data_IF_082339176323
#
_entry.id   IF_082339176323
#
_cell.length_a   1.000
_cell.length_b   1.000
_cell.length_c   1.000
_cell.angle_alpha   90.00
_cell.angle_beta   90.00
_cell.angle_gamma   90.00
#
_symmetry.space_group_name_H-M   'P 1'
#
loop_
_entity.id
_entity.type
_entity.pdbx_description
1 polymer ?
#
# COMPACT_ATOMS: atom_id res chain seq x y z
N UNK A 1 -14.26 -7.02 3.90
CA UNK A 1 -13.02 -6.96 4.92
C UNK A 1 -12.40 -5.94 3.70
N UNK A 2 -11.51 -4.76 4.73
CA UNK A 2 -11.09 -4.10 3.80
C UNK A 2 -10.06 -3.88 3.14
N UNK A 3 -9.18 -5.74 2.99
CA UNK A 3 -8.33 -5.75 1.84
C UNK A 3 -8.73 -6.88 1.12
N UNK A 4 -9.02 -7.06 0.00
CA UNK A 4 -9.90 -8.18 -0.63
C UNK A 4 -8.06 -9.28 -1.57
N UNK A 5 -7.86 -10.14 -0.92
CA UNK A 5 -6.32 -10.54 -1.97
C UNK A 5 -6.90 -11.30 -2.76
N UNK A 6 -6.56 -10.90 -4.31
CA UNK A 6 -6.72 -11.72 -5.24
C UNK A 6 -6.04 -12.55 -5.61
N UNK A 7 -6.02 -13.08 -7.02
CA UNK A 7 -4.40 -13.85 -7.91
C UNK A 7 -3.42 -12.88 -7.31
N UNK A 8 -3.22 -11.91 -7.76
CA UNK A 8 -1.65 -11.02 -8.21
C UNK A 8 -1.77 -9.36 -7.51
N UNK A 9 -3.46 -9.37 -6.73
CA UNK A 9 -3.67 -7.98 -6.64
C UNK A 9 -4.33 -7.99 -5.21
N UNK A 10 -4.00 -6.84 -4.26
CA UNK A 10 -4.06 -6.65 -3.15
C UNK A 10 -5.56 -5.22 -3.32
N UNK A 11 -6.27 -5.58 -2.73
CA UNK A 11 -7.68 -5.11 -3.04
C UNK A 11 -7.45 -3.79 -1.84
N UNK A 12 -7.45 -2.97 -1.58
CA UNK A 12 -8.03 -1.94 -0.33
C UNK A 12 -9.39 -0.75 -0.76
N UNK A 13 -9.85 -0.61 0.25
CA UNK A 13 -11.21 -0.20 0.21
C UNK A 13 -11.17 0.34 1.71
N UNK A 14 -12.09 1.54 1.32
CA UNK A 14 -12.18 1.80 2.80
C UNK A 14 -11.04 2.34 3.65
N UNK A 15 -11.27 2.39 4.91
CA UNK A 15 -10.47 2.17 6.16
C UNK A 15 -9.52 0.68 6.08
N UNK A 16 -8.19 0.87 6.16
CA UNK A 16 -7.50 -0.42 6.79
C UNK A 16 -6.72 -0.21 7.73
N UNK A 17 -6.99 -0.54 8.53
CA UNK A 17 -6.44 -0.85 9.94
C UNK A 17 -4.95 -1.45 10.08
N UNK A 18 -4.56 -1.29 11.31
CA UNK A 18 -3.13 -2.45 12.04
C UNK A 18 -3.25 -3.67 11.45
N UNK A 19 -4.45 -3.57 11.87
CA UNK A 19 -5.07 -5.58 12.32
C UNK A 19 -4.79 -6.00 10.51
N UNK A 20 -4.61 -5.46 9.38
CA UNK A 20 -4.96 -6.06 8.18
C UNK A 20 -3.15 -6.24 8.12
N UNK A 21 -1.95 -6.14 8.97
CA UNK A 21 -0.79 -6.25 8.49
C UNK A 21 -0.28 -7.52 8.47
N UNK A 22 -0.68 -8.23 9.43
CA UNK A 22 0.24 -9.44 9.89
C UNK A 22 -0.61 -10.73 8.34
N UNK A 23 -1.28 -10.40 7.71
CA UNK A 23 -2.00 -10.83 6.70
C UNK A 23 -1.58 -10.57 5.17
N UNK A 24 -1.26 -9.14 5.23
CA UNK A 24 -0.93 -8.22 4.35
C UNK A 24 0.66 -8.18 3.98
N UNK A 25 1.72 -8.89 5.27
CA UNK A 25 2.88 -9.20 5.19
C UNK A 25 3.04 -10.50 4.79
N UNK A 26 1.95 -11.29 4.92
CA UNK A 26 2.26 -13.18 4.74
C UNK A 26 1.57 -12.91 3.01
N UNK A 27 0.56 -12.11 2.65
CA UNK A 27 0.33 -12.17 0.84
C UNK A 27 2.01 -11.84 0.16
N UNK A 28 2.05 -10.98 0.71
CA UNK A 28 3.68 -10.38 -0.33
C UNK A 28 4.47 -11.21 -0.11
N UNK A 29 4.59 -12.41 1.04
CA UNK A 29 5.91 -13.32 1.40
C UNK A 29 5.40 -14.27 0.14
N UNK A 30 4.04 -14.89 -0.15
CA UNK A 30 3.78 -15.39 -0.91
C UNK A 30 3.62 -15.39 -2.68
N UNK A 31 3.55 -13.82 -2.62
CA UNK A 31 3.06 -12.95 -3.80
C UNK A 31 4.51 -11.94 -4.39
N UNK A 32 5.18 -12.69 -4.73
CA UNK A 32 6.64 -11.30 -4.23
C UNK A 32 6.14 -10.59 -5.60
N UNK A 33 5.84 -11.09 -6.56
CA UNK A 33 5.38 -9.63 -7.70
C UNK A 33 4.05 -9.67 -7.93
N UNK A 34 3.45 -9.57 -6.48
CA UNK A 34 1.83 -9.16 -6.05
C UNK A 34 1.69 -7.67 -6.57
N UNK A 35 0.45 -7.26 -7.02
CA UNK A 35 0.35 -5.57 -7.16
C UNK A 35 -0.90 -5.01 -5.98
N UNK A 36 -0.74 -3.75 -6.09
CA UNK A 36 -1.79 -3.24 -4.50
C UNK A 36 -2.53 -2.27 -5.75
N UNK A 37 -4.21 -2.10 -5.59
CA UNK A 37 -5.12 -1.55 -5.68
C UNK A 37 -5.56 -0.64 -4.76
N UNK A 38 -5.31 0.67 -5.09
CA UNK A 38 -5.55 1.94 -3.58
C UNK A 38 -6.87 2.36 -4.54
N UNK A 39 -7.54 1.96 -5.54
CA UNK A 39 -8.56 2.95 -6.00
C UNK A 39 -9.77 3.21 -4.97
N UNK A 40 -10.27 2.32 -4.15
CA UNK A 40 -11.15 2.84 -3.26
C UNK A 40 -10.61 2.90 -1.43
N UNK A 41 -9.88 2.65 -1.46
CA UNK A 41 -9.14 3.40 0.01
C UNK A 41 -9.14 4.84 0.72
N UNK A 42 -10.13 5.14 1.60
CA UNK A 42 -9.87 6.15 2.00
C UNK A 42 -9.24 6.36 3.23
N UNK A 43 -8.45 5.82 3.60
CA UNK A 43 -7.35 5.33 4.55
C UNK A 43 -6.55 4.75 4.88
N UNK A 44 -5.19 4.40 5.10
CA UNK A 44 -4.30 3.56 5.35
C UNK A 44 -3.55 3.56 6.32
N UNK A 45 -3.50 2.66 7.40
CA UNK A 45 -2.64 2.64 8.92
C UNK A 45 -1.36 2.78 8.50
N UNK A 46 -0.35 4.25 8.98
CA UNK A 46 1.00 4.16 8.46
C UNK A 46 1.44 2.68 8.74
N UNK A 47 1.27 2.10 9.47
CA UNK A 47 2.29 0.52 9.47
C UNK A 47 2.17 -0.03 8.30
N UNK A 48 0.79 -0.34 7.53
CA UNK A 48 0.02 -0.63 5.83
C UNK A 48 1.23 -0.08 5.12
N UNK A 49 1.35 1.46 5.18
CA UNK A 49 2.22 1.80 4.43
C UNK A 49 3.89 1.29 4.02
N UNK A 50 3.89 1.67 5.44
CA UNK A 50 5.55 0.92 5.51
C UNK A 50 5.43 -0.72 5.13
N UNK A 51 4.66 -1.42 5.50
CA UNK A 51 5.07 -2.55 4.69
C UNK A 51 4.49 -2.89 3.40
N UNK A 52 3.67 -1.75 2.56
CA UNK A 52 3.89 -1.48 0.91
C UNK A 52 5.55 -0.86 0.56
N UNK A 53 5.52 0.05 1.56
CA UNK A 53 7.14 1.01 0.93
C UNK A 53 8.21 -0.52 0.83
N UNK A 54 8.36 -1.10 1.84
CA UNK A 54 9.40 -2.12 2.29
C UNK A 54 8.97 -2.93 0.91
N UNK A 55 8.23 -3.59 0.44
CA UNK A 55 7.93 -4.74 -0.48
C UNK A 55 8.09 -3.83 -1.86
N UNK A 56 7.76 -2.73 -2.01
CA UNK A 56 7.60 -2.23 -3.28
C UNK A 56 7.18 -2.71 -4.47
N UNK A 57 5.95 -2.93 -4.06
CA UNK A 57 4.86 -3.32 -5.12
C UNK A 57 4.36 -2.67 -6.14
N UNK A 58 4.30 -3.09 -7.33
CA UNK A 58 3.05 -2.07 -8.63
C UNK A 58 1.92 -1.62 -7.89
N UNK A 59 1.65 -0.52 -7.78
CA UNK A 59 0.61 0.36 -7.34
C UNK A 59 -0.33 -0.28 -8.88
N UNK A 60 -1.56 -0.60 -9.14
CA UNK A 60 -2.39 -0.58 -10.20
C UNK A 60 -3.06 0.42 -10.75
N UNK A 61 -3.79 0.83 -9.31
CA UNK A 61 -4.48 1.85 -9.28
C UNK A 61 -4.45 2.78 -7.96
N UNK A 62 -4.12 4.38 -8.32
CA UNK A 62 -3.50 5.26 -7.34
C UNK A 62 -4.92 5.40 -6.93
N UNK A 63 -5.41 6.37 -5.36
CA UNK A 63 -6.32 6.52 -4.65
C UNK A 63 -6.72 7.72 -5.69
N UNK A 64 -8.62 7.25 -5.49
CA UNK A 64 -9.52 8.32 -5.98
C UNK A 64 -10.30 9.39 -4.92
N UNK A 65 -9.70 9.25 -3.52
CA UNK A 65 -9.70 10.16 -2.49
C UNK A 65 -8.88 11.07 -2.69
N UNK A 66 -9.62 12.24 -2.78
CA UNK A 66 -8.53 13.16 -2.95
C UNK A 66 -7.20 13.48 -2.10
N UNK A 67 -7.90 13.35 -0.90
CA UNK A 67 -7.14 13.70 0.61
C UNK A 67 -5.95 12.75 0.62
N UNK A 68 -6.47 11.08 0.53
CA UNK A 68 -6.16 9.93 0.28
C UNK A 68 -4.88 10.09 -0.57
N UNK A 69 -4.70 10.26 -1.54
CA UNK A 69 -4.41 10.00 -2.74
C UNK A 69 -2.84 11.24 -2.58
N UNK A 70 -3.19 12.46 -2.19
CA UNK A 70 -2.23 13.68 -1.45
C UNK A 70 -1.21 12.92 -0.11
N UNK A 71 -1.83 12.09 0.71
CA UNK A 71 -1.01 11.36 1.62
C UNK A 71 -0.34 10.78 1.00
N UNK A 72 -0.91 9.45 0.44
CA UNK A 72 0.09 8.52 -0.14
C UNK A 72 0.71 9.17 -1.40
N UNK A 73 0.80 10.22 -2.01
CA UNK A 73 2.19 10.57 -3.20
C UNK A 73 2.94 11.48 -1.90
N UNK A 74 2.58 12.03 -1.00
CA UNK A 74 3.77 12.53 -0.36
C UNK A 74 4.17 11.68 0.59
N UNK A 75 3.69 10.66 0.91
CA UNK A 75 4.39 9.58 1.81
C UNK A 75 5.56 8.54 0.90
N UNK A 76 5.17 8.32 -0.42
CA UNK A 76 6.04 7.37 -1.02
C UNK A 76 7.24 8.85 -1.97
N UNK A 77 6.99 9.77 -2.07
CA UNK A 77 7.77 10.99 -2.51
C UNK A 77 8.99 10.96 -0.94
N UNK A 78 8.38 10.74 -0.27
CA UNK A 78 9.34 10.89 1.01
C UNK A 78 10.87 10.01 1.14
N UNK A 79 9.80 8.78 0.94
CA UNK A 79 10.50 7.31 1.06
C UNK A 79 11.54 7.48 -0.32
N UNK A 80 11.24 7.58 -1.33
CA UNK A 80 12.18 7.53 -2.27
C UNK A 80 13.10 8.80 -2.20
N UNK A 81 13.08 9.97 -2.16
CA UNK A 81 13.65 10.75 -1.51
C UNK A 81 14.99 10.35 -1.10
N UNK A 82 14.25 9.72 0.50
CA UNK A 82 15.73 9.52 1.60
C UNK A 82 16.25 8.06 0.81
N UNK A 83 15.64 7.58 0.19
CA UNK A 83 16.51 6.09 -0.65
C UNK A 83 17.83 6.79 -1.83
N UNK A 84 17.06 7.76 -2.54
CA UNK A 84 17.87 8.58 -3.35
C UNK A 84 19.22 9.16 -2.61
N UNK A 85 18.94 9.90 -1.78
CA UNK A 85 19.87 10.50 -1.21
C UNK A 85 20.82 9.79 -0.18
N UNK A 86 20.73 8.44 0.15
CA UNK A 86 21.83 7.42 0.66
C UNK A 86 22.78 6.59 -0.44
N UNK A 87 22.04 7.08 -1.91
CA UNK A 87 23.07 6.35 -2.77
C UNK A 87 23.93 6.80 -3.24
#
# INVERSE_FOLDING_TARGET
MPITYKTNVAVFDGVCGIEEGDDLLQWFSEHPKGKINLKQSTHTHTALIQIIMCQQPTVSVTPEDPEFEIFWRESIATVMSAETETT
#
